data_IF_653869427568
#
_entry.id   IF_653869427568
#
_cell.length_a   1.000
_cell.length_b   1.000
_cell.length_c   1.000
_cell.angle_alpha   90.00
_cell.angle_beta   90.00
_cell.angle_gamma   90.00
#
_symmetry.space_group_name_H-M   'P 1'
#
loop_
_entity.id
_entity.type
_entity.pdbx_description
1 polymer ?
#
# COMPACT_ATOMS: atom_id res chain seq x y z
N UNK A 1 4.07 -20.17 -9.57
CA UNK A 1 5.46 -18.82 -8.71
C UNK A 1 4.91 -18.72 -7.54
N UNK A 2 6.35 -19.19 -6.46
CA UNK A 2 5.92 -19.03 -5.10
C UNK A 2 5.74 -17.71 -4.66
N UNK A 3 4.75 -17.69 -3.58
CA UNK A 3 4.36 -16.35 -3.19
C UNK A 3 5.58 -16.12 -2.36
N UNK A 4 5.91 -13.59 -2.51
CA UNK A 4 6.96 -13.82 -1.67
C UNK A 4 6.99 -14.23 -0.80
N UNK A 5 7.95 -14.21 0.58
CA UNK A 5 8.12 -14.15 1.90
C UNK A 5 8.48 -13.25 2.39
N UNK A 6 7.02 -12.85 2.91
CA UNK A 6 7.20 -11.44 3.92
C UNK A 6 7.58 -11.45 5.42
N UNK A 7 9.20 -11.07 5.47
CA UNK A 7 10.31 -11.18 6.70
C UNK A 7 9.11 -10.79 8.12
N UNK A 8 9.11 -11.56 9.10
CA UNK A 8 8.59 -11.26 10.35
C UNK A 8 8.81 -10.40 11.22
N UNK A 9 9.10 -9.21 10.56
CA UNK A 9 9.74 -7.72 11.37
C UNK A 9 8.38 -7.09 11.82
N UNK A 10 8.52 -5.86 12.59
CA UNK A 10 7.22 -5.67 13.23
C UNK A 10 6.58 -4.92 11.87
N UNK A 11 6.76 -4.20 10.75
CA UNK A 11 7.11 -3.47 9.62
C UNK A 11 6.05 -4.74 8.81
N UNK A 12 6.67 -5.82 8.79
CA UNK A 12 6.25 -6.56 7.62
C UNK A 12 5.20 -7.83 8.22
N UNK A 13 4.63 -7.95 9.30
CA UNK A 13 3.54 -8.22 10.01
C UNK A 13 2.64 -7.73 9.85
N UNK A 14 2.86 -6.41 10.30
CA UNK A 14 1.65 -4.77 10.54
C UNK A 14 1.06 -4.77 8.27
N UNK A 15 1.85 -5.38 7.52
CA UNK A 15 1.74 -5.20 6.32
C UNK A 15 1.45 -6.51 5.78
N UNK A 16 1.87 -7.96 6.21
CA UNK A 16 1.06 -8.82 5.96
C UNK A 16 -0.65 -9.02 6.88
N UNK A 17 -0.73 -8.80 7.85
CA UNK A 17 -2.21 -8.34 8.23
C UNK A 17 -2.87 -7.31 7.59
N UNK A 18 -2.67 -6.56 7.00
CA UNK A 18 -3.03 -5.78 6.49
C UNK A 18 -3.76 -6.51 5.20
N UNK A 19 -2.55 -6.79 4.30
CA UNK A 19 -2.73 -7.50 2.95
C UNK A 19 -3.95 -8.77 2.70
N UNK A 20 -4.00 -9.31 4.03
CA UNK A 20 -5.13 -10.35 4.25
C UNK A 20 -6.44 -9.84 4.52
N UNK A 21 -6.44 -9.32 5.50
CA UNK A 21 -7.79 -8.19 5.39
C UNK A 21 -7.70 -7.50 4.15
N UNK A 22 -7.38 -6.69 3.79
CA UNK A 22 -7.59 -6.35 2.52
C UNK A 22 -8.06 -7.41 1.12
N UNK A 23 -7.42 -8.74 0.82
CA UNK A 23 -7.39 -9.77 0.44
C UNK A 23 -8.92 -10.22 0.63
N UNK A 24 -9.08 -10.09 1.93
CA UNK A 24 -9.90 -10.69 2.36
C UNK A 24 -11.70 -10.40 1.34
N UNK A 25 -11.43 -8.85 1.33
CA UNK A 25 -12.55 -8.09 1.04
C UNK A 25 -13.70 -7.98 1.44
N UNK A 26 -13.43 -8.36 3.40
CA UNK A 26 -14.74 -8.20 4.85
C UNK A 26 -14.43 -7.16 5.33
N UNK A 27 -15.52 -6.17 5.17
CA UNK A 27 -15.74 -4.88 5.99
C UNK A 27 -15.21 -5.46 7.37
N UNK A 28 -15.65 -6.38 8.14
CA UNK A 28 -14.96 -6.34 9.20
C UNK A 28 -13.51 -6.61 9.57
N UNK A 29 -12.50 -7.23 8.49
CA UNK A 29 -11.32 -7.95 8.79
C UNK A 29 -10.52 -6.31 8.49
N UNK A 30 -11.18 -5.69 7.09
CA UNK A 30 -10.38 -4.18 7.14
C UNK A 30 -10.60 -3.31 8.40
N UNK A 31 -11.85 -3.88 8.69
CA UNK A 31 -12.49 -2.86 10.02
C UNK A 31 -11.31 -2.81 11.56
N UNK A 32 -11.20 -3.93 11.47
CA UNK A 32 -10.93 -4.93 12.76
C UNK A 32 -9.12 -4.65 12.41
N UNK A 33 -8.24 -4.41 11.41
CA UNK A 33 -7.03 -3.79 10.83
C UNK A 33 -6.68 -2.67 11.63
N UNK A 34 -8.02 -1.33 10.92
CA UNK A 34 -7.71 -0.10 11.19
C UNK A 34 -7.49 0.19 12.81
N UNK A 35 -8.60 -0.36 13.15
CA UNK A 35 -9.01 -0.20 14.94
C UNK A 35 -7.42 -1.18 15.63
N UNK A 36 -7.39 -1.93 15.37
CA UNK A 36 -5.90 -2.31 16.31
C UNK A 36 -4.72 -2.00 15.90
N UNK A 37 -4.37 -1.61 14.57
CA UNK A 37 -3.11 -1.24 14.40
C UNK A 37 -2.76 0.84 13.50
N UNK A 38 -3.63 1.35 14.27
CA UNK A 38 -3.60 2.87 13.69
C UNK A 38 -4.32 3.51 15.18
N UNK A 39 -3.61 4.63 15.81
CA UNK A 39 -4.12 5.57 16.46
C UNK A 39 -5.53 6.00 16.42
N UNK A 40 -5.97 5.63 17.93
CA UNK A 40 -7.68 6.01 17.67
C UNK A 40 -7.26 7.29 17.62
N UNK A 41 -7.80 8.12 16.51
CA UNK A 41 -8.07 9.72 16.22
C UNK A 41 -9.53 9.68 17.21
N UNK A 42 -9.50 10.88 17.71
CA UNK A 42 -10.87 11.42 18.57
C UNK A 42 -12.25 11.85 17.52
N UNK A 43 -11.44 11.99 16.29
CA UNK A 43 -12.90 11.76 15.27
C UNK A 43 -12.77 9.94 14.41
N UNK A 44 -13.87 9.72 15.28
CA UNK A 44 -14.20 7.85 14.81
C UNK A 44 -14.84 7.82 12.73
N UNK A 45 -14.75 9.31 12.85
CA UNK A 45 -15.62 9.02 11.58
C UNK A 45 -14.61 8.93 10.35
N UNK A 46 -13.67 9.51 10.43
CA UNK A 46 -12.25 8.99 9.49
C UNK A 46 -11.89 7.32 8.99
N UNK A 47 -11.91 6.97 10.20
CA UNK A 47 -11.73 4.93 10.17
C UNK A 47 -13.18 4.74 9.23
N UNK A 48 -14.41 5.29 9.09
CA UNK A 48 -15.67 4.46 8.85
C UNK A 48 -15.43 4.83 7.56
N UNK A 49 -15.47 5.87 7.03
CA UNK A 49 -15.17 6.37 5.60
C UNK A 49 -13.69 5.63 5.11
N UNK A 50 -12.86 5.58 5.60
CA UNK A 50 -11.68 4.97 5.35
C UNK A 50 -12.13 3.47 4.98
N UNK A 51 -12.45 2.75 5.29
CA UNK A 51 -12.77 1.26 5.42
C UNK A 51 -13.68 1.21 4.58
N UNK A 52 -15.13 2.18 4.45
CA UNK A 52 -15.63 2.09 3.34
C UNK A 52 -15.06 2.05 1.82
N UNK A 53 -14.24 2.99 1.92
CA UNK A 53 -12.89 3.34 0.56
C UNK A 53 -12.36 2.06 0.12
N UNK A 54 -11.67 1.25 1.21
CA UNK A 54 -10.93 0.73 0.89
C UNK A 54 -11.43 -0.62 0.99
N UNK A 55 -12.58 -0.85 0.93
CA UNK A 55 -13.42 -2.17 1.15
C UNK A 55 -13.88 -1.87 -0.82
N UNK A 56 -14.45 -1.05 -1.13
CA UNK A 56 -14.56 -0.37 -2.83
C UNK A 56 -13.57 -0.96 -3.60
N UNK A 57 -12.30 -0.55 -2.82
CA UNK A 57 -10.98 -0.62 -3.89
C UNK A 57 -10.63 -1.69 -3.71
N UNK A 58 -10.39 -2.84 -2.35
CA UNK A 58 -10.23 -4.34 -2.50
C UNK A 58 -11.16 -4.95 -3.62
N UNK A 59 -12.14 -4.60 -3.81
CA UNK A 59 -13.18 -4.72 -4.80
C UNK A 59 -12.93 -4.75 -6.21
N UNK A 60 -12.45 -3.61 -6.48
CA UNK A 60 -11.99 -2.76 -7.44
C UNK A 60 -11.02 -3.34 -8.37
N UNK A 61 -9.81 -3.73 -7.54
CA UNK A 61 -8.77 -4.15 -7.61
C UNK A 61 -8.71 -6.15 -7.39
N UNK A 62 -9.43 -6.56 -7.45
CA UNK A 62 -9.89 -8.08 -7.26
C UNK A 62 -8.95 -8.65 -5.90
N UNK A 63 -7.91 -7.65 -5.02
CA UNK A 63 -7.08 -7.82 -4.30
C UNK A 63 -5.55 -7.50 -4.92
N UNK A 64 -4.65 -7.57 -3.79
CA UNK A 64 -3.11 -7.90 -4.69
C UNK A 64 -2.16 -9.17 -4.42
N UNK A 65 -1.21 -9.01 -5.08
CA UNK A 65 0.02 -10.06 -5.12
C UNK A 65 1.05 -9.16 -4.84
N UNK A 66 2.49 -9.78 -3.89
CA UNK A 66 3.14 -8.95 -4.00
C UNK A 66 4.38 -9.23 -5.03
N UNK A 67 4.30 -8.46 -5.79
CA UNK A 67 5.89 -8.48 -6.27
C UNK A 67 7.14 -8.06 -6.10
N UNK A 68 7.38 -7.46 -5.03
CA UNK A 68 8.78 -7.45 -4.93
C UNK A 68 8.40 -6.32 -3.38
N UNK A 69 9.61 -6.30 -2.49
CA UNK A 69 10.02 -5.50 -1.19
C UNK A 69 11.16 -4.83 -1.79
N UNK A 70 10.70 -3.10 -2.12
CA UNK A 70 11.93 -1.87 -1.95
C UNK A 70 12.60 -1.60 -0.89
N UNK A 71 11.94 -1.91 0.61
CA UNK A 71 12.62 -1.48 1.17
C UNK A 71 11.62 -1.94 2.52
N UNK A 72 13.14 -2.73 3.71
CA UNK A 72 12.68 -3.48 4.83
C UNK A 72 13.63 -2.84 5.92
N UNK A 73 12.66 -2.57 7.03
CA UNK A 73 13.39 -2.04 8.30
C UNK A 73 12.53 -2.79 9.25
N UNK A 74 12.90 -2.67 10.40
CA UNK A 74 12.20 -3.27 11.85
C UNK A 74 10.78 -2.61 11.48
N UNK A 75 10.53 -1.52 11.43
CA UNK A 75 9.66 -0.40 11.26
C UNK A 75 8.80 0.20 10.12
N UNK A 76 9.72 -0.46 9.52
CA UNK A 76 9.16 0.46 7.66
C UNK A 76 9.36 -0.57 6.78
N UNK A 77 8.34 -0.65 5.80
CA UNK A 77 8.17 -1.68 4.61
C UNK A 77 7.92 -0.37 3.54
N UNK A 78 8.57 -1.15 2.40
CA UNK A 78 8.20 -0.72 1.33
C UNK A 78 7.82 -1.72 0.19
N UNK A 79 6.39 -1.92 -0.58
CA UNK A 79 5.91 -3.64 -0.95
C UNK A 79 5.39 -2.70 -2.50
N UNK A 80 6.16 -3.81 -3.80
CA UNK A 80 5.37 -3.13 -4.80
C UNK A 80 4.07 -4.58 -5.17
N UNK A 81 2.84 -4.03 -5.66
CA UNK A 81 1.58 -5.20 -5.22
C UNK A 81 1.39 -4.75 -6.97
N UNK A 82 0.89 -6.00 -7.33
CA UNK A 82 0.04 -6.17 -8.67
C UNK A 82 -1.36 -6.54 -8.14
N UNK A 83 -2.53 -5.64 -9.18
CA UNK A 83 -3.51 -5.94 -9.12
C UNK A 83 -4.31 -7.47 -9.11
N UNK A 84 -4.82 -8.33 -8.60
CA UNK A 84 -5.42 -9.81 -9.28
C UNK A 84 -6.12 -9.58 -10.74
N UNK A 85 -6.96 -8.21 -10.65
CA UNK A 85 -7.97 -8.12 -11.55
C UNK A 85 -7.49 -7.48 -12.31
N UNK A 86 -7.08 -6.94 -12.60
CA UNK A 86 -6.17 -6.25 -13.83
C UNK A 86 -4.31 -6.57 -13.62
N UNK A 87 -3.63 -6.83 -13.94
CA UNK A 87 -2.21 -7.86 -14.27
C UNK A 87 -1.04 -6.43 -14.92
N UNK A 88 -1.57 -6.06 -15.37
CA UNK A 88 -1.53 -4.62 -15.95
C UNK A 88 -1.26 -3.19 -14.79
N UNK A 89 -1.62 -3.34 -13.77
CA UNK A 89 -1.64 -2.31 -12.53
C UNK A 89 -0.76 -2.58 -11.52
N UNK A 90 -0.26 -1.85 -10.82
CA UNK A 90 0.72 -1.96 -9.78
C UNK A 90 0.70 -1.12 -8.88
N UNK A 91 0.85 -1.41 -7.77
CA UNK A 91 0.69 -0.18 -6.43
C UNK A 91 1.68 -0.34 -6.01
N UNK A 92 2.46 0.92 -5.15
CA UNK A 92 3.67 0.57 -4.47
C UNK A 92 2.85 1.21 -2.73
N UNK A 93 3.18 0.41 -1.84
CA UNK A 93 2.52 0.42 -0.58
C UNK A 93 3.74 0.45 0.53
N UNK A 94 3.70 1.42 1.21
CA UNK A 94 4.43 1.73 2.42
C UNK A 94 4.06 2.08 3.53
N UNK A 95 4.50 1.65 4.35
CA UNK A 95 3.99 1.40 6.13
C UNK A 95 5.13 1.62 6.81
N UNK A 96 5.06 2.61 7.48
CA UNK A 96 5.64 3.03 8.91
C UNK A 96 4.88 2.96 10.30
N UNK A 97 5.59 2.22 11.00
CA UNK A 97 5.17 2.36 12.30
C UNK A 97 5.94 3.11 13.55
N UNK A 98 5.67 3.48 14.06
CA UNK A 98 6.14 4.11 15.87
C UNK A 98 6.94 3.13 16.13
N UNK A 99 8.46 3.80 16.29
CA UNK A 99 9.73 3.03 17.12
C UNK A 99 9.56 2.17 18.45
N UNK A 100 8.11 2.11 18.81
CA UNK A 100 7.92 1.51 20.36
C UNK A 100 6.99 0.78 20.29
N UNK A 101 6.67 0.14 20.89
CA UNK A 101 5.60 -0.76 20.98
C UNK A 101 4.32 -0.28 21.47
N UNK A 102 3.07 -0.52 20.65
CA UNK A 102 2.33 -1.41 20.23
C UNK A 102 3.30 -0.98 18.67
N UNK A 103 3.99 -0.81 18.54
CA UNK A 103 4.06 -0.33 16.59
C UNK A 103 2.86 0.17 16.13
N UNK A 104 2.47 1.20 16.36
CA UNK A 104 0.78 1.73 15.86
C UNK A 104 1.38 2.40 14.59
N UNK A 105 0.41 2.16 13.54
CA UNK A 105 0.90 2.75 12.26
C UNK A 105 0.82 4.36 11.94
N UNK A 106 2.41 4.97 11.85
CA UNK A 106 2.13 6.30 11.83
C UNK A 106 1.85 6.97 10.54
N UNK A 107 2.36 6.08 9.20
CA UNK A 107 1.77 6.45 8.22
C UNK A 107 1.95 4.91 7.41
N UNK A 108 0.87 5.05 6.26
CA UNK A 108 0.33 4.22 5.29
C UNK A 108 0.10 4.80 4.35
N UNK A 109 0.95 4.93 3.14
CA UNK A 109 0.65 4.94 1.59
C UNK A 109 0.47 4.15 0.41
N UNK A 110 -0.66 4.53 -0.01
CA UNK A 110 -1.10 3.03 -0.95
C UNK A 110 -0.95 4.11 -2.54
N UNK A 111 -0.11 3.89 -3.85
CA UNK A 111 0.26 5.04 -4.36
C UNK A 111 0.19 4.00 -6.06
N UNK A 112 -0.57 5.00 -6.63
CA UNK A 112 -0.62 4.00 -8.17
C UNK A 112 1.32 4.07 -8.44
N UNK A 113 1.60 3.11 -9.38
CA UNK A 113 3.03 2.53 -9.65
C UNK A 113 2.75 2.12 -10.66
N UNK A 114 3.11 3.20 -11.73
CA UNK A 114 3.17 3.61 -13.06
C UNK A 114 4.09 2.60 -14.09
N UNK A 115 3.92 2.26 -15.67
CA UNK A 115 4.78 0.83 -15.81
C UNK A 115 6.70 1.33 -16.44
N UNK A 116 7.20 2.16 -15.07
CA UNK A 116 8.02 2.61 -15.32
C UNK A 116 9.23 2.26 -14.20
N UNK A 117 9.19 0.96 -13.73
CA UNK A 117 9.89 0.36 -12.61
C UNK A 117 11.41 0.20 -12.75
N UNK A 118 12.00 1.86 -11.81
CA UNK A 118 12.84 1.56 -11.58
C UNK A 118 13.65 1.29 -10.95
N UNK A 119 13.80 0.43 -9.89
CA UNK A 119 14.48 -0.81 -8.77
C UNK A 119 15.75 -0.03 -8.88
N UNK A 120 16.47 1.04 -8.09
CA UNK A 120 17.48 1.28 -7.54
C UNK A 120 18.69 1.95 -8.97
N UNK A 121 19.00 2.71 -8.97
CA UNK A 121 20.15 3.27 -9.32
C UNK A 121 20.18 3.69 -11.23
N UNK A 122 20.19 4.68 -11.69
CA UNK A 122 20.85 5.15 -13.45
C UNK A 122 20.19 5.74 -13.75
N UNK A 123 19.84 7.04 -13.52
CA UNK A 123 19.74 7.99 -14.99
C UNK A 123 18.64 7.33 -15.72
N UNK A 124 16.87 8.19 -15.79
CA UNK A 124 16.55 8.19 -17.13
C UNK A 124 15.67 9.91 -16.84
N UNK A 125 16.32 10.41 -17.49
CA UNK A 125 15.48 12.36 -17.89
C UNK A 125 14.31 11.74 -18.67
N UNK A 126 13.56 11.66 -18.70
CA UNK A 126 12.40 11.83 -19.69
C UNK A 126 11.13 13.06 -19.14
N UNK A 127 10.79 13.56 -20.43
CA UNK A 127 10.53 14.81 -20.75
C UNK A 127 9.71 15.37 -20.60
N UNK A 128 10.06 16.66 -19.81
CA UNK A 128 8.59 18.18 -20.27
C UNK A 128 8.12 17.99 -21.20
N UNK A 129 6.89 17.67 -21.45
CA UNK A 129 5.64 18.31 -22.36
C UNK A 129 5.24 19.27 -21.72
N UNK A 130 5.72 20.08 -22.32
CA UNK A 130 5.12 21.47 -22.72
C UNK A 130 4.37 20.97 -24.12
N UNK A 131 3.44 21.24 -24.19
CA UNK A 131 2.74 21.99 -25.16
C UNK A 131 1.66 23.18 -24.75
N UNK A 132 2.44 24.64 -24.32
CA UNK A 132 1.62 25.03 -25.49
C UNK A 132 0.89 25.18 -26.91
N UNK A 133 -0.03 25.11 -27.12
CA UNK A 133 -0.81 25.10 -28.46
C UNK A 133 -1.98 26.81 -28.30
N UNK A 134 -0.78 27.82 -28.17
CA UNK A 134 -1.38 29.54 -29.09
C UNK A 134 -1.63 28.76 -30.70
N UNK A 135 -2.34 28.63 -31.58
CA UNK A 135 -2.73 29.16 -33.02
C UNK A 135 -4.07 29.28 -32.88
N UNK A 136 -4.87 30.50 -33.31
CA UNK A 136 -3.88 31.74 -34.01
C UNK A 136 -5.43 31.94 -33.68
#
# INVERSE_FOLDING_TARGET
>A
MSAIHIPSTPAGLNFATWLEAFNSKSETAIRAYYEQNFHKSNDNDDIGNGVANEVRFSTRTGGFDVQQIFNLEPTKISVLLQHRSDRDKYHKVTVELDPEEPYLVRRFTIEPEGLGFKGEDGDEVMPQTNQAEKIG
#
